data_IF_574102681274
#
_entry.id   IF_574102681274
#
_cell.length_a   1.000
_cell.length_b   1.000
_cell.length_c   1.000
_cell.angle_alpha   90.00
_cell.angle_beta   90.00
_cell.angle_gamma   90.00
#
_symmetry.space_group_name_H-M   'P 1'
#
loop_
_entity.id
_entity.type
_entity.pdbx_description
1 polymer ?
#
# COMPACT_ATOMS: atom_id res chain seq x y z
N UNK A 1 -3.22 18.58 -15.75
CA UNK A 1 -1.91 18.25 -16.43
C UNK A 1 -0.50 17.90 -15.91
N UNK A 2 -0.40 18.27 -14.74
CA UNK A 2 0.95 18.24 -13.75
C UNK A 2 0.48 16.86 -12.91
N UNK A 3 -0.72 16.11 -12.52
CA UNK A 3 -0.84 15.18 -11.60
C UNK A 3 -0.89 13.58 -13.07
N UNK A 4 -1.93 13.69 -14.34
CA UNK A 4 -1.65 12.65 -15.00
C UNK A 4 -0.63 12.00 -15.79
N UNK A 5 1.05 13.19 -15.49
CA UNK A 5 1.73 12.82 -15.71
C UNK A 5 3.14 11.99 -14.47
N UNK A 6 2.10 12.23 -13.16
CA UNK A 6 3.09 11.42 -12.09
C UNK A 6 3.26 9.98 -12.25
N UNK A 7 2.21 9.37 -12.53
CA UNK A 7 1.74 7.87 -13.09
C UNK A 7 2.75 7.17 -14.19
N UNK A 8 2.59 7.87 -15.31
CA UNK A 8 3.79 6.86 -16.16
C UNK A 8 5.23 7.55 -16.05
N UNK A 9 5.60 8.26 -15.21
CA UNK A 9 6.97 8.46 -15.11
C UNK A 9 7.39 7.53 -13.80
N UNK A 10 6.54 7.75 -12.95
CA UNK A 10 6.56 6.67 -12.01
C UNK A 10 6.69 4.98 -12.35
N UNK A 11 5.59 4.80 -13.12
CA UNK A 11 6.08 3.41 -13.49
C UNK A 11 7.15 3.08 -14.73
N UNK A 12 8.14 4.27 -15.45
CA UNK A 12 9.13 4.01 -15.78
C UNK A 12 10.43 3.95 -15.03
N UNK A 13 10.12 4.25 -13.97
CA UNK A 13 10.91 4.24 -13.44
C UNK A 13 11.12 2.84 -12.54
N UNK A 14 9.82 2.21 -12.15
CA UNK A 14 9.92 0.74 -11.76
C UNK A 14 10.23 -0.51 -12.75
N UNK A 15 9.66 0.01 -14.17
CA UNK A 15 9.65 -1.21 -15.60
C UNK A 15 11.86 -1.72 -15.52
N UNK A 16 12.63 -0.82 -14.95
CA UNK A 16 13.58 -1.74 -14.82
C UNK A 16 13.80 -3.02 -13.56
N UNK A 17 12.53 -2.75 -12.97
CA UNK A 17 12.55 -3.94 -11.69
C UNK A 17 12.02 -5.05 -12.69
N UNK A 18 10.81 -4.79 -13.71
CA UNK A 18 9.75 -6.03 -13.62
C UNK A 18 10.83 -6.86 -14.24
N UNK A 19 11.68 -7.13 -15.03
CA UNK A 19 12.67 -8.08 -15.61
C UNK A 19 12.79 -8.99 -13.97
N UNK A 20 13.11 -8.68 -13.39
CA UNK A 20 14.31 -8.92 -11.91
C UNK A 20 13.07 -9.81 -11.33
N UNK A 21 11.71 -9.20 -11.09
CA UNK A 21 10.62 -10.14 -10.43
C UNK A 21 9.86 -10.87 -11.33
N UNK A 22 9.87 -10.74 -12.97
CA UNK A 22 9.35 -11.82 -13.58
C UNK A 22 8.81 -13.25 -12.95
N UNK A 23 10.66 -13.68 -12.24
CA UNK A 23 10.27 -14.85 -11.65
C UNK A 23 9.13 -15.35 -10.57
N UNK A 24 8.54 -14.44 -10.15
CA UNK A 24 8.21 -14.29 -8.67
C UNK A 24 6.62 -13.43 -8.94
N UNK A 25 5.89 -14.71 -8.53
CA UNK A 25 3.96 -14.06 -8.98
C UNK A 25 3.77 -12.58 -7.97
N UNK A 26 2.78 -12.12 -8.94
CA UNK A 26 1.86 -11.20 -8.37
C UNK A 26 1.79 -11.01 -7.19
N UNK A 27 0.96 -11.93 -6.52
CA UNK A 27 0.40 -12.11 -5.89
C UNK A 27 0.85 -12.17 -4.54
N UNK A 28 2.54 -12.68 -4.67
CA UNK A 28 3.22 -12.24 -3.39
C UNK A 28 4.01 -11.05 -3.04
N UNK A 29 4.29 -10.07 -4.38
CA UNK A 29 4.17 -8.69 -4.12
C UNK A 29 3.33 -7.82 -3.32
N UNK A 30 2.07 -8.75 -3.94
CA UNK A 30 0.67 -7.60 -3.21
C UNK A 30 0.66 -7.76 -1.94
N UNK A 31 1.30 -9.35 -1.25
CA UNK A 31 1.15 -10.21 -0.46
C UNK A 31 2.59 -9.10 0.66
N UNK A 32 3.39 -9.00 0.17
CA UNK A 32 4.51 -8.24 0.69
C UNK A 32 4.31 -6.59 0.72
N UNK A 33 3.11 -6.22 -0.16
CA UNK A 33 2.61 -4.91 -0.05
C UNK A 33 2.01 -4.76 1.18
N UNK A 34 1.03 -5.68 1.56
CA UNK A 34 0.20 -5.66 3.43
C UNK A 34 1.22 -6.03 4.30
N UNK A 35 2.11 -6.59 4.26
CA UNK A 35 3.22 -6.92 5.08
C UNK A 35 3.61 -5.68 5.72
N UNK A 36 4.00 -4.83 4.80
CA UNK A 36 4.44 -3.43 5.15
C UNK A 36 3.73 -2.36 5.49
N UNK A 37 1.99 -2.32 5.37
CA UNK A 37 1.19 -2.08 5.28
C UNK A 37 0.71 -2.65 7.66
N UNK A 38 0.74 -4.00 7.86
CA UNK A 38 0.88 -4.16 9.08
C UNK A 38 2.07 -3.79 9.63
N UNK A 39 3.03 -3.87 9.29
CA UNK A 39 4.30 -3.73 9.92
C UNK A 39 4.23 -1.83 10.36
N UNK A 40 4.07 -0.97 9.68
CA UNK A 40 3.73 0.14 9.77
C UNK A 40 2.74 -0.19 10.67
N UNK A 41 1.79 -0.59 11.01
CA UNK A 41 0.63 0.01 12.19
C UNK A 41 0.96 -0.98 12.86
N UNK A 42 1.90 -1.88 13.31
CA UNK A 42 2.85 -1.97 14.60
C UNK A 42 3.63 -1.23 14.97
N UNK A 43 4.38 -0.31 14.09
CA UNK A 43 5.37 0.20 14.69
C UNK A 43 4.69 1.68 15.14
N UNK A 44 3.17 2.39 14.90
CA UNK A 44 3.21 3.19 15.20
C UNK A 44 2.94 3.19 16.66
N UNK A 45 2.44 1.88 17.09
CA UNK A 45 2.31 1.49 18.86
C UNK A 45 3.43 1.53 19.34
N UNK A 46 4.43 1.61 19.36
CA UNK A 46 5.90 1.76 19.62
C UNK A 46 6.65 3.26 19.43
N UNK A 47 5.86 4.04 18.52
CA UNK A 47 6.21 5.23 18.01
C UNK A 47 6.29 6.42 19.46
N UNK A 48 5.11 6.20 20.00
CA UNK A 48 5.02 7.26 21.10
C UNK A 48 6.45 7.25 22.35
N UNK A 49 6.84 5.91 22.01
CA UNK A 49 7.87 5.99 23.26
C UNK A 49 9.41 5.31 22.96
N UNK A 50 9.32 5.52 21.32
CA UNK A 50 10.93 5.53 20.54
C UNK A 50 10.77 6.14 19.61
N UNK A 51 11.97 6.95 18.89
CA UNK A 51 11.89 7.96 17.45
C UNK A 51 12.31 7.01 16.61
N UNK A 52 12.78 6.46 16.51
CA UNK A 52 13.37 5.41 15.54
C UNK A 52 12.22 5.13 14.53
N UNK A 53 11.04 4.79 15.03
CA UNK A 53 10.21 4.77 14.37
C UNK A 53 9.53 5.28 13.14
N UNK A 54 9.32 6.43 13.57
CA UNK A 54 8.89 7.71 12.25
C UNK A 54 10.41 7.81 11.28
N UNK A 55 11.23 7.06 11.01
CA UNK A 55 12.30 7.22 10.55
C UNK A 55 11.59 5.84 9.07
N UNK A 56 11.07 4.73 9.63
CA UNK A 56 11.06 2.85 9.12
C UNK A 56 9.49 3.38 8.55
N UNK A 57 8.66 3.91 9.71
CA UNK A 57 7.48 3.82 9.09
C UNK A 57 7.16 4.82 7.41
N UNK A 58 7.58 5.56 6.91
CA UNK A 58 7.62 6.77 5.75
C UNK A 58 8.45 5.26 4.98
N UNK A 59 9.29 4.79 4.99
CA UNK A 59 9.92 3.45 4.04
C UNK A 59 9.12 2.65 4.17
N UNK A 60 8.28 1.84 4.66
CA UNK A 60 7.73 0.57 4.63
C UNK A 60 6.01 1.52 3.98
N UNK A 61 5.72 2.39 4.24
CA UNK A 61 4.92 3.11 3.50
C UNK A 61 5.35 3.51 1.81
N UNK A 62 6.34 3.95 1.71
CA UNK A 62 6.93 4.02 0.37
C UNK A 62 7.08 2.65 -0.70
N UNK A 63 7.58 1.48 0.52
CA UNK A 63 7.71 0.32 -0.16
C UNK A 63 6.22 -0.38 -0.58
N UNK A 64 5.49 -0.22 0.06
CA UNK A 64 4.01 -0.56 0.03
C UNK A 64 3.90 -0.18 -1.39
N UNK A 65 3.66 1.42 -1.12
CA UNK A 65 3.08 1.85 -2.55
C UNK A 65 4.13 1.40 -3.85
N UNK A 66 5.36 1.16 -3.46
CA UNK A 66 5.69 0.77 -4.89
C UNK A 66 5.78 -0.42 -4.93
N UNK A 67 5.06 -1.47 -4.19
CA UNK A 67 4.92 -2.85 -4.49
C UNK A 67 3.75 -2.96 -4.95
N UNK A 68 2.75 -2.48 -4.63
CA UNK A 68 1.82 -1.88 -5.53
C UNK A 68 0.95 -1.81 -6.71
N UNK A 69 2.20 -0.90 -7.21
CA UNK A 69 2.69 -0.78 -8.21
C UNK A 69 3.05 -1.67 -8.72
N UNK A 70 4.18 -2.68 -8.42
CA UNK A 70 5.05 -3.35 -9.15
C UNK A 70 4.34 -4.77 -9.23
N UNK A 71 3.55 -5.39 -8.67
CA UNK A 71 2.49 -6.40 -8.87
C UNK A 71 1.69 -6.10 -10.12
N UNK A 72 1.06 -5.02 -9.88
CA UNK A 72 0.18 -4.79 -11.21
C UNK A 72 0.95 -5.12 -12.63
N UNK A 73 2.34 -4.48 -12.67
CA UNK A 73 3.33 -4.08 -14.03
C UNK A 73 4.01 -5.45 -14.15
N UNK A 74 4.28 -5.95 -13.10
CA UNK A 74 4.93 -7.49 -13.38
C UNK A 74 3.68 -8.59 -13.63
N UNK A 75 2.35 -8.37 -13.21
CA UNK A 75 1.43 -9.08 -13.83
C UNK A 75 0.85 -8.78 -15.34
N UNK A 76 0.86 -7.85 -15.99
CA UNK A 76 0.45 -7.37 -17.17
C UNK A 76 1.55 -7.29 -18.23
N UNK A 77 3.31 -7.07 -17.62
CA UNK A 77 4.04 -7.34 -18.59
C UNK A 77 4.35 -8.55 -18.64
N UNK A 78 4.59 -10.06 -17.64
CA UNK A 78 5.19 -11.37 -17.58
C UNK A 78 3.85 -12.10 -18.15
N UNK A 79 2.85 -11.42 -18.58
CA UNK A 79 1.40 -12.48 -18.74
C UNK A 79 1.03 -13.70 -17.83
N UNK A 80 0.83 -12.74 -16.67
CA UNK A 80 0.06 -13.51 -15.26
C UNK A 80 -1.15 -12.93 -14.81
N UNK A 81 -1.23 -11.81 -15.40
CA UNK A 81 -2.67 -11.04 -15.15
C UNK A 81 -3.89 -11.63 -15.29
N UNK A 82 -4.39 -11.56 -14.92
CA UNK A 82 -5.85 -12.54 -14.13
C UNK A 82 -6.71 -12.08 -13.32
N UNK A 83 -8.23 -11.99 -13.41
CA UNK A 83 -9.40 -11.27 -12.49
C UNK A 83 -9.37 -11.59 -11.74
N UNK A 84 -8.98 -12.91 -11.11
CA UNK A 84 -8.95 -13.04 -9.41
C UNK A 84 -8.09 -12.64 -9.00
N UNK A 85 -6.44 -12.07 -9.62
CA UNK A 85 -5.72 -11.29 -9.39
C UNK A 85 -6.03 -9.68 -9.13
N UNK A 86 -7.16 -9.16 -9.79
CA UNK A 86 -7.14 -7.66 -9.83
C UNK A 86 -8.15 -7.73 -8.76
N UNK A 87 -8.98 -8.55 -8.12
CA UNK A 87 -9.84 -8.53 -7.17
C UNK A 87 -9.16 -8.84 -5.79
N UNK A 88 -8.09 -9.47 -5.42
CA UNK A 88 -7.02 -9.43 -4.98
C UNK A 88 -6.20 -8.48 -4.79
N UNK A 89 -6.05 -7.88 -5.23
CA UNK A 89 -5.25 -6.38 -5.69
C UNK A 89 -5.96 -4.94 -4.84
N UNK A 90 -7.37 -5.00 -5.55
CA UNK A 90 -8.45 -4.22 -4.59
C UNK A 90 -8.77 -4.00 -2.93
N UNK A 91 -8.47 -5.54 -2.76
CA UNK A 91 -8.74 -6.23 -1.61
C UNK A 91 -7.79 -6.06 -0.87
N UNK A 92 -6.44 -6.22 -1.12
CA UNK A 92 -5.23 -5.94 -0.39
C UNK A 92 -4.78 -4.72 -0.17
N UNK A 93 -5.43 -3.49 -1.24
CA UNK A 93 -5.51 -2.43 -0.74
C UNK A 93 -6.29 -1.36 0.46
N UNK A 94 -7.50 -1.93 0.47
CA UNK A 94 -8.38 -1.90 1.23
C UNK A 94 -7.82 -2.39 2.62
N UNK A 95 -7.58 -3.44 2.57
CA UNK A 95 -7.09 -3.99 3.86
C UNK A 95 -5.73 -3.45 4.60
N UNK A 96 -4.59 -2.92 3.02
CA UNK A 96 -3.25 -1.95 4.01
C UNK A 96 -3.94 -0.75 4.55
N UNK A 97 -4.53 -0.07 3.54
CA UNK A 97 -5.42 1.18 4.20
C UNK A 97 -5.97 1.05 5.40
N UNK A 98 -7.14 0.46 5.68
CA UNK A 98 -7.54 -0.26 7.19
C UNK A 98 -6.32 -0.52 8.27
N UNK A 99 -5.55 -1.26 7.86
CA UNK A 99 -4.50 -1.45 8.82
C UNK A 99 -3.67 -0.43 9.37
N UNK A 100 -3.07 0.78 8.51
CA UNK A 100 -2.22 1.68 8.38
C UNK A 100 -3.01 2.85 9.42
N UNK A 101 -4.23 2.99 8.93
CA UNK A 101 -5.01 3.97 9.81
C UNK A 101 -5.53 3.72 11.02
N UNK A 102 -6.21 2.16 10.85
CA UNK A 102 -6.48 1.74 12.34
C UNK A 102 -5.18 1.85 13.46
N UNK A 103 -4.42 1.19 13.01
CA UNK A 103 -3.12 1.22 13.81
C UNK A 103 -2.83 2.38 13.86
N UNK A 104 -2.30 3.46 13.14
CA UNK A 104 -2.14 4.92 14.07
C UNK A 104 -3.54 5.39 14.73
N UNK A 105 -4.70 4.96 14.39
CA UNK A 105 -5.88 5.68 15.77
C UNK A 105 -6.01 4.79 16.91
N UNK A 106 -5.61 3.50 16.92
CA UNK A 106 -5.11 2.67 18.18
C UNK A 106 -3.95 3.02 18.70
N UNK A 107 -2.86 3.85 17.75
CA UNK A 107 -1.61 4.04 18.62
C UNK A 107 -1.67 5.28 19.54
N UNK A 108 -0.64 5.59 20.45
CA UNK A 108 -0.57 6.68 21.44
C UNK A 108 -0.27 7.77 20.65
N UNK A 109 0.46 8.16 19.14
CA UNK A 109 -0.06 9.21 18.62
C UNK A 109 -1.12 10.11 18.06
N UNK A 110 -2.17 8.95 18.12
CA UNK A 110 -3.61 9.67 17.78
C UNK A 110 -4.60 9.36 18.80
N UNK A 111 -5.67 9.95 18.85
CA UNK A 111 -7.13 9.94 19.22
C UNK A 111 -7.74 8.87 18.19
N UNK A 112 -8.92 7.87 18.99
CA UNK A 112 -10.00 7.44 18.36
C UNK A 112 -10.88 8.09 17.26
N UNK A 113 -11.11 9.79 17.83
CA UNK A 113 -11.87 10.33 17.82
C UNK A 113 -11.89 11.32 16.09
N UNK A 114 -10.41 10.79 16.31
CA UNK A 114 -10.17 11.32 14.52
C UNK A 114 -9.64 10.12 13.48
N UNK A 115 -9.01 9.22 14.52
CA UNK A 115 -8.77 7.75 13.79
C UNK A 115 -9.72 7.17 12.53
N UNK A 116 -11.45 7.31 13.72
CA UNK A 116 -12.27 6.92 13.06
C UNK A 116 -12.79 7.31 12.07
N UNK A 117 -13.25 8.23 12.08
CA UNK A 117 -13.67 9.01 10.85
C UNK A 117 -12.26 9.17 9.39
N UNK A 118 -11.12 8.95 9.73
CA UNK A 118 -10.21 8.50 8.62
C UNK A 118 -10.62 7.67 8.06
N UNK A 119 -10.32 6.25 8.85
CA UNK A 119 -10.83 4.71 8.77
C UNK A 119 -11.78 4.61 7.43
N UNK A 120 -13.16 5.10 8.36
CA UNK A 120 -14.30 5.67 7.52
C UNK A 120 -14.39 6.36 5.90
N UNK A 121 -13.49 7.16 6.06
CA UNK A 121 -13.17 8.57 4.78
C UNK A 121 -12.48 7.44 3.82
N UNK A 122 -11.45 6.67 4.18
CA UNK A 122 -10.48 6.09 3.25
C UNK A 122 -11.46 4.97 2.50
N UNK A 123 -11.79 4.50 3.29
CA UNK A 123 -13.32 3.56 2.58
C UNK A 123 -14.11 3.79 1.71
N UNK A 124 -14.67 4.89 2.07
CA UNK A 124 -15.38 5.69 1.23
C UNK A 124 -15.40 6.55 0.03
N UNK A 125 -14.41 6.98 0.30
CA UNK A 125 -13.26 7.17 -1.03
C UNK A 125 -12.77 6.50 -1.75
N UNK A 126 -12.41 5.18 -1.82
CA UNK A 126 -12.55 3.87 -2.26
C UNK A 126 -13.64 3.35 -2.86
N UNK A 127 -15.01 3.38 -2.26
CA UNK A 127 -16.08 2.69 -2.85
C UNK A 127 -16.31 3.92 -4.10
N UNK A 128 -16.54 5.04 -3.46
CA UNK A 128 -16.44 6.10 -4.80
C UNK A 128 -15.87 6.12 -6.25
N UNK A 129 -14.65 5.53 -5.79
CA UNK A 129 -14.09 5.46 -7.03
C UNK A 129 -14.16 3.91 -8.19
N UNK A 130 -14.61 3.07 -7.74
CA UNK A 130 -15.33 1.66 -8.12
C UNK A 130 -16.62 1.92 -8.83
N UNK A 131 -17.16 2.96 -8.51
CA UNK A 131 -18.36 3.41 -9.48
C UNK A 131 -18.25 4.26 -10.26
#
# INVERSE_FOLDING_TARGET
MALYDVKPRFRALLQGLVPVLEPVHPDWITAAGVLCSVLAAALFQVAGQRRWPFLVIPLLLLLRITLNALDGMVAQETGKARAFGEVLNEMADRLSDVAILAGLAFSPLTSLLWGTPAVVAVLLSSYVGVL
#
